data_IF_756644584503
#
_entry.id   IF_756644584503
#
_cell.length_a   1.000
_cell.length_b   1.000
_cell.length_c   1.000
_cell.angle_alpha   90.00
_cell.angle_beta   90.00
_cell.angle_gamma   90.00
#
_symmetry.space_group_name_H-M   'P 1'
#
loop_
_entity.id
_entity.type
_entity.pdbx_description
1 polymer ?
#
# COMPACT_ATOMS: atom_id res chain seq x y z
N UNK A 1 22.66 -38.69 12.62
CA UNK A 1 21.93 -37.60 13.16
C UNK A 1 21.74 -36.34 13.43
N UNK A 2 22.80 -35.97 12.81
CA UNK A 2 23.24 -34.33 12.93
C UNK A 2 22.99 -33.54 11.42
N UNK A 3 22.57 -34.47 10.36
CA UNK A 3 22.13 -33.54 8.87
C UNK A 3 21.66 -32.40 9.01
N UNK A 4 19.96 -32.57 9.47
CA UNK A 4 19.15 -31.93 9.13
C UNK A 4 18.98 -30.36 9.74
N UNK A 5 19.62 -30.11 10.83
CA UNK A 5 20.05 -28.84 11.57
C UNK A 5 21.25 -28.40 10.65
N UNK A 6 22.31 -29.07 10.46
CA UNK A 6 23.78 -28.48 10.14
C UNK A 6 23.34 -28.68 8.39
N UNK A 7 22.45 -28.92 7.77
CA UNK A 7 22.18 -28.61 6.17
C UNK A 7 20.88 -27.39 6.36
N UNK A 8 20.42 -27.56 7.45
CA UNK A 8 19.19 -26.34 6.81
C UNK A 8 19.93 -24.85 7.97
N UNK A 9 21.23 -25.13 8.96
CA UNK A 9 21.98 -24.10 9.06
C UNK A 9 23.23 -23.48 8.18
N UNK A 10 23.42 -24.09 7.04
CA UNK A 10 24.48 -24.03 6.34
C UNK A 10 23.33 -23.19 5.18
N UNK A 11 21.98 -23.82 4.63
CA UNK A 11 21.27 -22.97 4.00
C UNK A 11 20.54 -21.76 4.69
N UNK A 12 20.89 -21.07 5.97
CA UNK A 12 20.45 -19.72 6.38
C UNK A 12 21.57 -19.18 6.38
N UNK A 13 22.88 -19.46 6.23
CA UNK A 13 24.27 -19.28 6.43
C UNK A 13 24.44 -17.39 5.76
N UNK A 14 23.79 -17.59 4.52
CA UNK A 14 23.73 -15.94 4.24
C UNK A 14 22.67 -15.26 4.40
N UNK A 15 21.12 -15.87 5.14
CA UNK A 15 20.42 -15.07 5.41
C UNK A 15 20.42 -14.08 6.13
N UNK A 16 20.96 -13.60 7.01
CA UNK A 16 21.73 -12.36 7.96
C UNK A 16 21.84 -11.05 6.96
N UNK A 17 23.21 -11.83 6.10
CA UNK A 17 23.83 -10.83 5.24
C UNK A 17 22.70 -10.28 4.24
N UNK A 18 22.28 -10.79 3.41
CA UNK A 18 20.80 -10.40 2.24
C UNK A 18 20.49 -9.54 2.83
N UNK A 19 19.45 -9.76 4.72
CA UNK A 19 18.68 -9.17 4.86
C UNK A 19 19.20 -7.65 4.91
N UNK A 20 20.27 -7.95 5.72
CA UNK A 20 21.50 -6.45 6.25
C UNK A 20 21.48 -5.73 5.06
N UNK A 21 21.59 -6.22 3.82
CA UNK A 21 21.99 -5.51 2.97
C UNK A 21 20.50 -5.27 2.60
N UNK A 22 19.93 -5.51 2.26
CA UNK A 22 18.46 -4.94 1.86
C UNK A 22 17.94 -4.16 2.47
N UNK A 23 18.10 -3.93 4.23
CA UNK A 23 17.96 -2.57 4.81
C UNK A 23 18.27 -1.75 4.76
N UNK A 24 20.17 -1.95 4.90
CA UNK A 24 20.98 -0.95 3.95
C UNK A 24 21.15 -0.59 2.89
N UNK A 25 19.83 -0.69 2.10
CA UNK A 25 19.90 -0.08 0.45
C UNK A 25 18.28 0.72 0.83
N UNK A 26 17.64 0.31 2.03
CA UNK A 26 16.26 0.70 1.70
C UNK A 26 16.27 1.90 2.39
N UNK A 27 17.47 1.91 3.42
CA UNK A 27 17.54 3.23 4.84
C UNK A 27 18.32 4.10 3.41
N UNK A 28 19.23 3.55 3.03
CA UNK A 28 19.58 4.42 1.98
C UNK A 28 18.75 5.17 0.39
N UNK A 29 17.69 4.59 0.49
CA UNK A 29 16.62 4.93 -0.26
C UNK A 29 16.00 6.17 0.63
N UNK A 30 15.89 5.70 1.79
CA UNK A 30 14.79 6.56 2.52
C UNK A 30 15.58 8.07 2.66
N UNK A 31 17.12 7.72 2.94
CA UNK A 31 17.62 9.20 3.37
C UNK A 31 17.83 10.06 1.85
N UNK A 32 17.54 9.52 0.68
CA UNK A 32 17.52 10.10 -0.89
C UNK A 32 16.13 10.49 -1.20
N UNK A 33 15.17 10.30 -0.98
CA UNK A 33 13.93 10.08 -1.03
C UNK A 33 13.29 10.83 -0.24
N UNK A 34 13.40 11.36 1.08
CA UNK A 34 13.16 12.21 1.92
C UNK A 34 13.18 13.71 1.34
N UNK A 35 14.39 14.12 1.24
CA UNK A 35 14.76 15.38 0.51
C UNK A 35 13.94 15.65 -0.16
N UNK A 36 13.50 15.22 -1.57
CA UNK A 36 13.13 14.63 -2.87
C UNK A 36 11.60 15.24 -2.61
N UNK A 37 10.67 14.35 -1.36
CA UNK A 37 9.36 14.65 -1.16
C UNK A 37 9.37 15.55 -0.66
N UNK A 38 10.09 16.30 0.61
CA UNK A 38 10.19 17.86 1.32
C UNK A 38 10.29 19.17 -0.11
N UNK A 39 11.20 19.10 -1.20
CA UNK A 39 11.50 19.71 -2.15
C UNK A 39 9.87 19.40 -2.95
N UNK A 40 9.96 18.42 -3.45
CA UNK A 40 8.41 18.47 -3.85
C UNK A 40 7.38 19.30 -3.13
N UNK A 41 7.01 19.10 -2.17
CA UNK A 41 6.20 19.67 -1.48
C UNK A 41 6.23 21.07 -1.34
N UNK A 42 7.19 21.58 -1.36
CA UNK A 42 8.21 23.33 -1.56
C UNK A 42 7.42 23.86 -2.43
N UNK A 43 8.14 23.06 -3.20
CA UNK A 43 7.94 23.48 -4.96
C UNK A 43 6.25 23.45 -5.35
N UNK A 44 5.53 22.52 -5.03
CA UNK A 44 3.79 22.33 -4.91
C UNK A 44 3.07 23.24 -4.39
N UNK A 45 3.66 23.89 -3.33
CA UNK A 45 2.76 25.11 -2.17
C UNK A 45 3.15 26.42 -3.10
N UNK A 46 5.05 26.34 -3.28
CA UNK A 46 4.60 28.01 -4.07
C UNK A 46 3.89 28.11 -5.38
N UNK A 47 3.89 26.79 -5.93
CA UNK A 47 3.02 26.64 -7.78
C UNK A 47 1.62 27.39 -6.86
N UNK A 48 1.00 26.44 -6.19
CA UNK A 48 -0.24 26.61 -5.88
C UNK A 48 -0.84 28.14 -5.35
N UNK A 49 0.26 28.67 -4.73
CA UNK A 49 0.14 30.10 -4.24
C UNK A 49 0.42 30.77 -5.30
N UNK A 50 1.24 30.80 -6.25
CA UNK A 50 1.49 31.67 -7.72
C UNK A 50 0.58 31.41 -8.75
N UNK A 51 0.26 30.30 -8.77
CA UNK A 51 -1.26 29.97 -9.81
C UNK A 51 -2.36 30.54 -9.25
N UNK A 52 -2.59 30.56 -7.83
CA UNK A 52 -3.62 31.64 -7.26
C UNK A 52 -3.48 32.67 -7.18
N UNK A 53 -2.54 33.60 -6.90
CA UNK A 53 -2.14 34.85 -7.28
C UNK A 53 -2.21 35.53 -8.83
N UNK A 54 -2.24 34.92 -9.88
CA UNK A 54 -2.11 34.98 -11.23
C UNK A 54 -3.47 35.11 -11.24
N UNK A 55 -4.42 33.86 -11.29
CA UNK A 55 -5.46 34.19 -11.38
C UNK A 55 -6.19 35.52 -10.43
N UNK A 56 -5.84 35.55 -9.53
CA UNK A 56 -6.50 36.85 -8.72
C UNK A 56 -5.97 38.01 -9.52
N UNK A 57 -5.01 38.05 -9.90
CA UNK A 57 -4.35 39.20 -10.56
C UNK A 57 -5.53 39.51 -11.75
N UNK A 58 -5.39 38.56 -12.38
CA UNK A 58 -6.45 38.29 -13.76
C UNK A 58 -7.78 38.60 -13.48
N UNK A 59 -8.49 38.61 -13.01
CA UNK A 59 -9.89 38.35 -12.56
C UNK A 59 -9.87 39.69 -11.88
N UNK A 60 -8.86 40.63 -11.53
CA UNK A 60 -9.00 42.34 -10.81
C UNK A 60 -8.67 43.23 -12.16
N UNK A 61 -8.39 42.77 -13.05
CA UNK A 61 -7.82 43.73 -14.27
C UNK A 61 -9.33 43.85 -14.71
N UNK A 62 -9.84 44.95 -14.54
CA UNK A 62 -10.65 46.04 -15.05
C UNK A 62 -10.52 46.33 -16.69
N UNK A 63 -9.57 46.78 -16.80
CA UNK A 63 -9.39 46.76 -18.18
C UNK A 63 -9.76 46.00 -19.74
N UNK A 64 -9.65 44.63 -18.94
CA UNK A 64 -9.98 42.74 -19.80
C UNK A 64 -11.12 42.75 -19.15
N UNK A 65 -12.10 42.45 -19.80
CA UNK A 65 -13.77 41.73 -19.84
C UNK A 65 -13.30 40.13 -18.55
N UNK A 66 -14.54 39.78 -18.66
CA UNK A 66 -14.62 38.75 -17.37
C UNK A 66 -13.43 37.65 -17.87
N UNK A 67 -13.23 36.87 -17.31
CA UNK A 67 -12.15 36.06 -17.29
C UNK A 67 -12.84 34.80 -17.63
N UNK A 68 -12.83 34.00 -19.15
CA UNK A 68 -12.80 32.79 -19.61
C UNK A 68 -12.25 31.86 -18.57
N UNK A 69 -12.99 30.72 -18.48
CA UNK A 69 -11.90 29.69 -18.04
C UNK A 69 -11.34 28.95 -18.30
N UNK A 70 -11.21 28.96 -19.72
CA UNK A 70 -9.99 28.52 -20.70
C UNK A 70 -8.88 29.93 -20.78
N UNK A 71 -8.61 30.79 -20.45
CA UNK A 71 -7.99 31.85 -20.27
C UNK A 71 -7.41 31.51 -19.40
N UNK A 72 -7.90 31.18 -17.61
CA UNK A 72 -6.98 31.07 -16.12
C UNK A 72 -6.37 29.66 -16.39
N UNK A 73 -6.94 28.55 -17.48
CA UNK A 73 -6.50 27.28 -17.42
C UNK A 73 -4.62 27.47 -18.07
N UNK A 74 -4.90 28.34 -19.04
CA UNK A 74 -3.69 28.32 -19.83
C UNK A 74 -2.30 29.55 -19.26
N UNK A 75 -2.92 30.25 -18.77
CA UNK A 75 -2.32 30.79 -17.57
C UNK A 75 -1.51 30.05 -16.50
N UNK A 76 -2.12 29.38 -16.32
CA UNK A 76 -1.94 28.28 -15.31
C UNK A 76 -0.55 27.03 -15.49
N UNK A 77 -1.37 26.39 -16.68
CA UNK A 77 -0.42 25.23 -17.87
C UNK A 77 0.83 25.65 -18.65
N UNK A 78 0.58 27.17 -19.09
CA UNK A 78 1.74 27.65 -19.45
C UNK A 78 2.79 27.58 -18.51
N UNK A 79 3.46 27.83 -17.19
CA UNK A 79 4.29 27.50 -16.24
C UNK A 79 5.31 26.39 -16.49
N UNK A 80 6.28 26.76 -16.70
CA UNK A 80 7.48 25.60 -17.22
C UNK A 80 7.49 25.48 -15.54
N UNK A 81 6.78 25.75 -14.67
CA UNK A 81 7.30 25.06 -12.89
C UNK A 81 6.15 23.63 -12.83
N UNK A 82 5.27 23.66 -13.71
CA UNK A 82 4.28 22.21 -13.93
C UNK A 82 5.12 21.15 -14.45
N UNK A 83 5.47 21.29 -15.30
CA UNK A 83 6.83 20.37 -15.56
C UNK A 83 7.48 20.24 -14.79
N UNK A 84 8.85 21.25 -14.67
CA UNK A 84 9.25 20.56 -12.91
C UNK A 84 8.55 19.81 -12.03
N UNK A 85 7.05 20.08 -11.64
CA UNK A 85 6.37 19.20 -10.91
C UNK A 85 6.42 18.24 -10.76
N UNK A 86 6.10 17.76 -12.29
CA UNK A 86 5.61 16.54 -12.73
C UNK A 86 7.03 15.61 -13.21
N UNK A 87 8.17 16.39 -13.38
CA UNK A 87 9.50 15.36 -12.89
C UNK A 87 10.37 15.28 -11.53
N UNK A 88 10.14 16.15 -10.84
CA UNK A 88 10.38 15.41 -9.31
C UNK A 88 9.03 14.54 -8.89
N UNK A 89 8.14 15.11 -9.06
CA UNK A 89 6.81 13.75 -8.91
C UNK A 89 7.04 12.31 -8.88
N UNK A 90 7.17 11.91 -10.36
CA UNK A 90 7.67 11.00 -11.12
C UNK A 90 9.44 10.21 -10.60
N UNK A 91 10.07 11.13 -10.20
CA UNK A 91 11.45 11.24 -9.51
C UNK A 91 10.86 10.36 -7.95
N UNK A 92 9.71 10.80 -7.38
CA UNK A 92 9.68 10.76 -6.21
C UNK A 92 8.82 8.73 -6.50
N UNK A 93 8.07 8.42 -7.23
CA UNK A 93 7.21 7.80 -7.45
C UNK A 93 8.41 6.59 -7.73
N UNK A 94 9.16 6.70 -8.48
CA UNK A 94 10.22 5.87 -8.93
C UNK A 94 11.20 5.49 -7.45
N UNK A 95 11.21 6.49 -7.00
CA UNK A 95 12.28 6.03 -5.42
C UNK A 95 11.03 5.21 -4.40
N UNK A 96 9.94 5.31 -4.28
CA UNK A 96 9.12 4.43 -3.66
C UNK A 96 8.54 3.20 -4.27
N UNK A 97 8.46 3.06 -5.27
CA UNK A 97 8.54 2.06 -5.94
C UNK A 97 10.14 1.03 -5.71
N UNK A 98 11.43 1.43 -5.95
CA UNK A 98 12.38 0.93 -5.77
C UNK A 98 12.39 0.37 -4.04
N UNK A 99 11.84 0.93 -3.10
CA UNK A 99 11.30 0.72 -1.60
C UNK A 99 10.91 -0.64 -1.53
N UNK A 100 9.47 -0.46 -1.81
CA UNK A 100 8.61 -1.48 -2.14
C UNK A 100 9.18 -2.53 -2.84
N UNK A 101 10.17 -2.63 -3.90
CA UNK A 101 10.14 -3.64 -4.43
C UNK A 101 11.81 -4.38 -3.52
N UNK A 102 12.43 -3.22 -2.97
CA UNK A 102 13.59 -4.47 -1.78
C UNK A 102 12.66 -5.09 -0.57
N UNK A 103 11.66 -4.48 -0.04
CA UNK A 103 10.51 -4.47 0.34
C UNK A 103 10.16 -6.29 0.45
N UNK A 104 9.70 -6.33 -0.58
CA UNK A 104 8.98 -7.28 -1.08
C UNK A 104 9.82 -8.45 -1.24
N UNK A 105 11.26 -8.30 -2.16
CA UNK A 105 12.13 -8.81 -1.94
C UNK A 105 12.77 -9.39 -0.34
N UNK A 106 12.98 -8.65 0.51
CA UNK A 106 13.38 -9.48 1.86
C UNK A 106 12.13 -9.80 2.45
N UNK A 107 10.46 -10.04 2.30
CA UNK A 107 9.69 -10.74 2.22
C UNK A 107 10.12 -11.95 2.02
N UNK A 108 10.20 -11.94 0.53
CA UNK A 108 10.44 -13.39 -0.08
C UNK A 108 11.38 -14.13 0.65
N UNK A 109 12.67 -13.99 0.58
CA UNK A 109 13.65 -14.55 1.42
C UNK A 109 13.52 -14.72 2.51
N UNK A 110 12.60 -14.28 3.50
CA UNK A 110 12.55 -14.48 5.08
C UNK A 110 11.14 -15.90 4.62
N UNK A 111 10.13 -15.74 4.08
CA UNK A 111 9.21 -16.54 3.59
C UNK A 111 9.75 -18.10 3.14
N UNK A 112 10.62 -17.53 2.03
CA UNK A 112 11.40 -18.74 1.45
C UNK A 112 12.28 -19.94 2.69
N UNK A 113 13.02 -19.04 3.40
CA UNK A 113 13.74 -20.06 4.41
C UNK A 113 13.10 -20.75 5.25
N UNK A 114 11.11 -19.62 5.89
CA UNK A 114 10.22 -20.36 6.82
C UNK A 114 9.51 -21.35 6.25
N UNK A 115 9.43 -21.26 4.87
CA UNK A 115 8.62 -22.56 4.66
C UNK A 115 9.72 -23.97 4.31
N UNK A 116 10.81 -23.41 3.48
CA UNK A 116 12.06 -24.58 3.95
C UNK A 116 12.17 -25.40 5.37
N UNK A 117 12.26 -24.52 6.33
CA UNK A 117 12.16 -25.19 7.97
C UNK A 117 11.24 -25.56 8.11
N UNK A 118 9.89 -25.43 7.34
CA UNK A 118 8.48 -26.33 7.87
C UNK A 118 8.61 -27.97 6.87
N UNK A 119 9.23 -27.41 6.06
CA UNK A 119 9.37 -28.99 5.14
C UNK A 119 10.18 -29.79 6.19
N UNK A 120 11.43 -29.78 6.29
CA UNK A 120 12.59 -30.28 6.78
C UNK A 120 11.73 -30.48 8.38
N UNK A 121 10.81 -29.93 8.78
CA UNK A 121 10.74 -30.33 10.27
C UNK A 121 9.58 -31.29 9.99
N UNK A 122 8.82 -31.23 8.64
CA UNK A 122 7.36 -32.11 8.20
C UNK A 122 8.47 -33.71 8.33
N UNK A 123 9.17 -33.45 7.09
CA UNK A 123 10.27 -34.73 6.97
C UNK A 123 11.13 -35.50 8.05
N UNK A 124 11.42 -34.52 8.73
CA UNK A 124 12.32 -35.09 9.99
C UNK A 124 11.40 -35.88 11.14
N UNK A 125 10.09 -35.20 11.29
CA UNK A 125 8.66 -35.69 12.27
C UNK A 125 8.82 -36.99 11.51
N UNK A 126 8.61 -37.09 10.31
CA UNK A 126 7.92 -38.51 9.30
C UNK A 126 9.13 -39.57 9.65
N UNK A 127 10.30 -39.35 9.89
CA UNK A 127 11.19 -40.30 9.47
C UNK A 127 11.17 -40.23 11.14
N UNK A 128 11.34 -39.77 12.04
CA UNK A 128 11.34 -39.83 13.05
C UNK A 128 10.03 -41.16 13.89
N UNK A 129 8.73 -40.72 13.20
CA UNK A 129 7.40 -41.64 13.16
C UNK A 129 7.84 -43.14 13.04
N UNK A 130 8.62 -43.03 11.70
CA UNK A 130 8.53 -44.35 10.98
C UNK A 130 9.75 -45.12 11.52
N UNK A 131 10.96 -44.65 12.51
CA UNK A 131 11.68 -45.40 13.10
C UNK A 131 11.84 -45.39 14.45
N UNK A 132 10.38 -45.45 14.81
CA UNK A 132 9.64 -45.42 16.53
C UNK A 132 10.23 -45.03 17.10
N UNK A 133 10.98 -43.51 16.99
CA UNK A 133 11.34 -42.90 18.20
C UNK A 133 11.03 -41.81 18.33
N UNK A 134 9.32 -41.31 17.38
CA UNK A 134 8.58 -40.27 17.63
C UNK A 134 7.09 -40.78 17.74
N UNK A 135 6.33 -41.09 19.17
CA UNK A 135 5.01 -41.00 19.34
C UNK A 135 4.57 -39.51 18.91
N UNK A 136 3.81 -39.34 18.34
CA UNK A 136 2.39 -38.07 18.13
C UNK A 136 2.12 -38.22 20.02
N UNK A 137 2.84 -37.24 20.84
CA UNK A 137 2.16 -37.26 22.31
C UNK A 137 0.84 -36.54 21.30
N UNK A 138 -0.51 -37.16 21.88
CA UNK A 138 -1.91 -36.44 21.43
C UNK A 138 -2.26 -35.83 22.20
N UNK A 139 -1.68 -34.45 21.85
CA UNK A 139 -2.44 -33.08 22.33
C UNK A 139 -3.89 -33.36 22.58
N UNK A 140 -4.19 -33.52 23.86
CA UNK A 140 -5.64 -33.37 24.01
C UNK A 140 -6.75 -32.77 23.85
N UNK A 141 -7.04 -33.36 22.78
CA UNK A 141 -8.23 -32.56 22.26
C UNK A 141 -9.33 -32.76 22.61
N UNK A 142 -9.51 -31.64 23.42
CA UNK A 142 -10.55 -31.20 24.62
C UNK A 142 -11.61 -31.52 24.12
N UNK A 143 -12.26 -33.01 24.28
CA UNK A 143 -13.68 -33.10 23.69
C UNK A 143 -14.62 -31.88 24.41
N UNK A 144 -14.90 -31.39 23.47
CA UNK A 144 -16.17 -30.48 23.97
C UNK A 144 -17.63 -31.24 23.95
N UNK A 145 -17.18 -31.84 25.20
CA UNK A 145 -18.13 -31.63 26.57
C UNK A 145 -20.07 -31.40 25.80
N UNK A 146 -20.75 -31.40 24.82
CA UNK A 146 -21.77 -31.17 24.74
C UNK A 146 -23.12 -31.13 26.21
N UNK A 147 -22.92 -29.68 27.27
CA UNK A 147 -24.14 -29.80 28.08
C UNK A 147 -25.04 -28.70 27.48
N UNK A 148 -25.91 -29.36 27.01
CA UNK A 148 -26.88 -29.04 26.64
C UNK A 148 -27.58 -28.30 28.32
N UNK A 149 -27.44 -26.77 28.30
CA UNK A 149 -28.66 -25.88 29.26
C UNK A 149 -28.87 -24.88 28.62
N UNK A 150 -30.36 -24.55 28.32
CA UNK A 150 -31.36 -23.37 27.41
C UNK A 150 -30.72 -21.84 28.69
N UNK A 151 -30.78 -21.04 27.82
CA UNK A 151 -31.17 -19.89 27.68
C UNK A 151 -30.45 -18.67 28.10
N UNK A 152 -30.23 -17.93 26.89
CA UNK A 152 -30.57 -16.27 26.62
C UNK A 152 -29.37 -15.18 26.72
N UNK A 153 -28.87 -14.96 25.83
CA UNK A 153 -28.41 -13.40 25.45
C UNK A 153 -26.87 -13.42 24.81
N UNK A 154 -27.21 -12.88 23.73
CA UNK A 154 -25.86 -11.91 22.42
C UNK A 154 -24.54 -12.38 22.67
N UNK A 155 -23.97 -12.15 21.55
CA UNK A 155 -23.47 -11.67 20.23
C UNK A 155 -22.13 -11.89 19.31
N UNK A 156 -22.37 -11.69 18.43
CA UNK A 156 -22.33 -12.39 16.64
C UNK A 156 -20.28 -12.36 16.70
N UNK A 157 -20.15 -13.19 16.21
CA UNK A 157 -18.94 -13.79 15.46
C UNK A 157 -18.28 -12.52 14.92
N UNK A 158 -16.71 -12.78 14.69
CA UNK A 158 -15.83 -11.76 13.83
C UNK A 158 -14.35 -12.82 13.51
N UNK A 159 -14.42 -13.31 12.32
CA UNK A 159 -13.07 -13.64 11.52
C UNK A 159 -12.20 -12.60 11.37
N UNK A 160 -10.98 -12.50 11.56
CA UNK A 160 -10.39 -11.52 11.11
C UNK A 160 -9.48 -11.49 9.51
N UNK A 161 -10.25 -10.91 9.16
CA UNK A 161 -9.79 -10.83 7.09
C UNK A 161 -9.13 -9.72 7.55
N UNK A 162 -8.07 -9.77 6.47
CA UNK A 162 -7.24 -8.67 6.10
C UNK A 162 -8.23 -7.45 5.74
N UNK A 163 -8.01 -5.87 6.07
CA UNK A 163 -8.52 -4.64 5.45
C UNK A 163 -8.07 -4.23 4.08
N UNK A 164 -8.79 -4.66 2.86
CA UNK A 164 -8.00 -4.44 1.73
C UNK A 164 -8.49 -2.83 1.62
N UNK A 165 -7.42 -1.98 1.50
CA UNK A 165 -7.72 -0.50 1.89
C UNK A 165 -8.21 -0.49 -0.13
N UNK A 166 -9.66 -0.20 -0.36
CA UNK A 166 -10.22 -0.09 -1.51
C UNK A 166 -10.58 1.57 -1.49
N UNK A 167 -10.10 2.54 -2.09
CA UNK A 167 -10.30 3.61 -2.36
C UNK A 167 -10.88 4.56 -2.93
N UNK A 168 -12.48 3.96 -2.45
CA UNK A 168 -13.95 4.82 -2.83
C UNK A 168 -13.92 5.85 -3.43
N UNK A 169 -13.36 6.07 -4.66
CA UNK A 169 -13.71 7.56 -5.89
C UNK A 169 -15.20 7.97 -5.60
N UNK A 170 -15.75 9.14 -5.23
CA UNK A 170 -16.65 9.79 -5.06
C UNK A 170 -16.82 10.11 -6.36
N UNK A 171 -17.55 9.94 -7.22
CA UNK A 171 -17.83 10.71 -8.43
C UNK A 171 -19.02 10.84 -8.23
N UNK A 172 -19.48 12.33 -8.25
CA UNK A 172 -20.34 13.14 -7.81
C UNK A 172 -21.61 13.77 -9.17
N UNK A 173 -22.09 12.31 -9.76
CA UNK A 173 -23.19 12.31 -10.83
C UNK A 173 -24.21 13.23 -10.19
N UNK A 174 -24.41 13.93 -10.48
CA UNK A 174 -25.32 14.79 -10.18
C UNK A 174 -26.67 14.58 -11.28
N UNK A 175 -28.09 14.40 -10.68
CA UNK A 175 -29.07 13.98 -11.77
C UNK A 175 -29.27 15.29 -12.33
N UNK A 176 -29.44 15.07 -13.75
CA UNK A 176 -29.69 15.64 -15.13
C UNK A 176 -31.08 16.26 -14.56
N UNK A 177 -31.19 17.73 -14.63
CA UNK A 177 -32.61 18.65 -14.80
C UNK A 177 -32.69 19.05 -15.90
N UNK A 178 -33.17 18.13 -16.63
CA UNK A 178 -33.77 18.88 -18.46
C UNK A 178 -34.11 17.30 -18.93
N UNK A 179 -35.28 17.29 -18.19
CA UNK A 179 -36.59 16.99 -19.04
C UNK A 179 -37.69 17.06 -18.10
N UNK A 180 -37.99 18.37 -17.87
CA UNK A 180 -39.50 18.74 -17.12
C UNK A 180 -39.90 20.37 -18.01
N UNK A 181 -39.63 20.50 -19.22
CA UNK A 181 -40.07 21.48 -19.92
C UNK A 181 -40.79 21.48 -21.31
N UNK A 182 -41.15 20.50 -21.20
CA UNK A 182 -42.17 20.40 -22.20
C UNK A 182 -43.47 19.36 -22.07
N UNK A 183 -44.17 19.28 -21.17
CA UNK A 183 -45.59 19.46 -21.25
C UNK A 183 -46.60 20.15 -20.18
N UNK A 184 -46.91 21.43 -20.46
CA UNK A 184 -47.64 22.14 -20.33
C UNK A 184 -47.39 23.55 -21.13
N UNK A 185 -48.13 22.73 -22.22
CA UNK A 185 -48.66 23.84 -23.53
C UNK A 185 -49.65 22.74 -24.37
N UNK A 186 -50.14 21.96 -24.00
CA UNK A 186 -51.37 21.88 -24.77
C UNK A 186 -52.62 21.47 -23.80
N UNK A 187 -53.36 22.46 -23.23
CA UNK A 187 -54.75 22.51 -22.93
C UNK A 187 -54.98 23.36 -22.26
#
# INVERSE_FOLDING_TARGET
MGTYVEDYLESMYMLPSEIKRNFDLMRELDKTSYPLLEELKTVQKAYLTSARQKVLARCADTTKGEATEKELREIIESDGIVRQLYEKHASVVQKLDEKIAIAAQSYDIVDHHIRRLDRDLESYSALLKANGEYEEDSRPHRKKQKVVTTTTMHHASQSHAVPNVHVRSKHNTAPNMEARRQERNQL
#
